data_IF_065877726746
#
_entry.id   IF_065877726746
#
_cell.length_a   1.000
_cell.length_b   1.000
_cell.length_c   1.000
_cell.angle_alpha   90.00
_cell.angle_beta   90.00
_cell.angle_gamma   90.00
#
_symmetry.space_group_name_H-M   'P 1'
#
loop_
_entity.id
_entity.type
_entity.pdbx_description
1 polymer ?
#
# COMPACT_ATOMS: atom_id res chain seq x y z
N UNK A 1 -7.68 5.16 41.20
CA UNK A 1 -7.62 4.07 40.37
C UNK A 1 -8.63 4.03 39.18
N UNK A 2 -7.87 4.61 37.39
CA UNK A 2 -9.07 4.66 36.57
C UNK A 2 -8.52 4.16 35.49
N UNK A 3 -6.92 3.58 35.79
CA UNK A 3 -5.76 3.81 34.00
C UNK A 3 -5.82 2.49 33.75
N UNK A 4 -5.97 1.29 34.67
CA UNK A 4 -6.05 -0.29 33.92
C UNK A 4 -6.62 -0.52 33.48
N UNK A 5 -7.95 -0.38 33.44
CA UNK A 5 -9.21 -0.57 32.98
C UNK A 5 -9.00 -0.58 31.47
N UNK A 6 -8.73 0.53 31.19
CA UNK A 6 -8.55 0.98 29.63
C UNK A 6 -7.71 0.43 28.46
N UNK A 7 -6.41 -0.36 29.67
CA UNK A 7 -5.48 -0.90 28.50
C UNK A 7 -6.11 -2.12 28.51
N UNK A 8 -6.69 -2.94 29.45
CA UNK A 8 -7.09 -4.19 29.26
C UNK A 8 -8.23 -4.64 28.14
N UNK A 9 -9.37 -3.28 27.84
CA UNK A 9 -10.53 -3.28 26.99
C UNK A 9 -9.73 -3.06 25.61
N UNK A 10 -8.70 -2.25 25.24
CA UNK A 10 -7.80 -2.33 24.32
C UNK A 10 -7.23 -3.58 23.64
N UNK A 11 -6.63 -4.22 25.09
CA UNK A 11 -6.17 -5.36 24.35
C UNK A 11 -7.10 -6.58 23.89
N UNK A 12 -8.35 -6.40 25.19
CA UNK A 12 -9.33 -7.40 24.98
C UNK A 12 -9.75 -7.15 23.62
N UNK A 13 -10.04 -6.10 23.34
CA UNK A 13 -10.46 -6.04 21.37
C UNK A 13 -9.66 -6.25 20.62
N UNK A 14 -8.44 -5.97 20.61
CA UNK A 14 -7.31 -6.25 19.97
C UNK A 14 -7.74 -7.80 20.07
N UNK A 15 -7.04 -8.44 20.87
CA UNK A 15 -6.99 -10.26 21.05
C UNK A 15 -9.02 -10.82 20.19
N UNK A 16 -9.77 -10.32 20.45
CA UNK A 16 -10.96 -10.77 19.81
C UNK A 16 -11.17 -10.39 18.14
N UNK A 17 -10.79 -9.32 18.28
CA UNK A 17 -10.93 -8.73 16.63
C UNK A 17 -9.39 -9.40 15.81
N UNK A 18 -8.35 -9.95 16.25
CA UNK A 18 -7.39 -10.64 15.70
C UNK A 18 -7.90 -11.98 15.75
N UNK A 19 -8.40 -12.77 17.03
CA UNK A 19 -9.73 -14.17 16.33
C UNK A 19 -10.23 -13.95 15.37
N UNK A 20 -11.28 -13.49 15.61
CA UNK A 20 -12.15 -13.19 14.33
C UNK A 20 -11.64 -12.77 13.19
N UNK A 21 -10.57 -12.27 12.55
CA UNK A 21 -9.48 -11.76 11.37
C UNK A 21 -8.77 -13.26 11.05
N UNK A 22 -8.70 -14.24 11.93
CA UNK A 22 -7.70 -15.33 12.01
C UNK A 22 -8.56 -16.86 12.21
N UNK A 23 -9.38 -16.68 12.55
CA UNK A 23 -10.71 -17.45 12.39
C UNK A 23 -11.24 -17.71 10.81
N UNK A 24 -11.24 -16.43 10.25
CA UNK A 24 -11.94 -16.54 8.73
C UNK A 24 -10.31 -16.96 7.88
N UNK A 25 -10.90 -18.35 6.99
CA UNK A 25 -10.10 -18.54 5.85
C UNK A 25 -9.72 -17.64 5.11
N UNK A 26 -8.36 -17.30 4.67
CA UNK A 26 -7.92 -16.14 3.85
C UNK A 26 -7.91 -16.52 2.38
N UNK A 27 -7.70 -16.10 1.53
CA UNK A 27 -7.43 -15.84 0.59
C UNK A 27 -6.76 -15.29 -0.20
N UNK A 28 -5.49 -15.53 -0.72
CA UNK A 28 -4.87 -15.19 -1.73
C UNK A 28 -4.60 -14.97 -3.03
N UNK A 29 -4.93 -13.73 -3.61
CA UNK A 29 -5.04 -13.40 -4.98
C UNK A 29 -3.82 -12.84 -5.80
N UNK A 30 -2.62 -13.43 -6.11
CA UNK A 30 -1.74 -13.12 -6.95
C UNK A 30 -1.71 -12.11 -8.52
N UNK A 31 -1.30 -11.34 -8.04
CA UNK A 31 -1.35 -10.10 -9.39
C UNK A 31 -0.09 -8.99 -9.37
N UNK A 32 -0.37 -7.70 -10.13
CA UNK A 32 0.72 -6.42 -9.60
C UNK A 32 1.02 -6.11 -8.45
N UNK A 33 0.43 -6.43 -7.56
CA UNK A 33 0.70 -6.35 -5.89
C UNK A 33 0.07 -7.50 -4.84
N UNK A 34 -0.53 -7.31 -3.75
CA UNK A 34 -1.05 -8.04 -2.94
C UNK A 34 -2.59 -7.81 -2.62
N UNK A 35 -3.32 -8.70 -2.41
CA UNK A 35 -4.71 -8.83 -2.21
C UNK A 35 -5.28 -10.33 -1.61
N UNK A 36 -5.98 -9.51 -0.35
CA UNK A 36 -6.10 -10.14 0.51
C UNK A 36 -7.79 -10.28 0.96
N UNK A 37 -8.16 -11.07 1.02
CA UNK A 37 -10.15 -11.13 1.38
C UNK A 37 -10.12 -12.39 2.14
N UNK A 38 -11.35 -12.11 2.49
CA UNK A 38 -12.46 -12.65 3.40
C UNK A 38 -13.18 -14.00 2.95
N UNK A 39 -13.26 -15.48 3.29
CA UNK A 39 -13.76 -16.33 1.95
C UNK A 39 -15.52 -15.70 1.71
N UNK A 40 -16.31 -14.96 2.33
CA UNK A 40 -17.04 -14.64 2.20
C UNK A 40 -17.42 -13.04 1.56
N UNK A 41 -16.21 -12.86 0.96
CA UNK A 41 -16.09 -11.53 0.49
C UNK A 41 -15.87 -10.35 1.08
N UNK A 42 -16.44 -10.65 2.60
CA UNK A 42 -17.00 -9.20 3.74
C UNK A 42 -16.08 -8.39 3.89
N UNK A 43 -14.37 -8.84 3.82
CA UNK A 43 -13.21 -7.38 3.71
C UNK A 43 -12.57 -8.06 2.62
N UNK A 44 -11.88 -7.14 2.35
CA UNK A 44 -10.79 -7.02 1.77
C UNK A 44 -9.53 -6.34 1.42
N UNK A 45 -8.46 -6.50 1.72
CA UNK A 45 -7.01 -5.83 1.63
C UNK A 45 -6.69 -5.76 0.90
N UNK A 46 -6.27 -4.66 0.27
CA UNK A 46 -5.10 -4.25 -1.01
C UNK A 46 -4.12 -3.33 -1.03
N UNK A 47 -3.11 -4.15 -1.08
CA UNK A 47 -1.74 -3.30 -1.12
C UNK A 47 -1.41 -3.43 -2.44
N UNK A 48 -1.18 -2.07 -3.31
CA UNK A 48 -1.18 -2.29 -4.84
C UNK A 48 -0.01 -0.91 -5.27
N UNK A 49 0.51 -0.70 -6.09
CA UNK A 49 1.44 0.44 -6.46
C UNK A 49 2.19 0.17 -8.09
N UNK A 50 3.06 1.25 -8.27
CA UNK A 50 3.66 1.48 -9.48
C UNK A 50 5.37 2.13 -9.19
N UNK A 51 5.94 1.49 -9.97
CA UNK A 51 7.41 3.11 -10.49
C UNK A 51 7.35 2.65 -11.71
N UNK A 52 6.95 4.28 -12.32
CA UNK A 52 7.31 5.02 -13.47
C UNK A 52 9.07 5.71 -13.45
N UNK A 53 9.12 4.76 -14.29
CA UNK A 53 11.04 4.97 -14.75
C UNK A 53 10.89 6.21 -16.04
N UNK A 54 11.85 6.90 -16.18
CA UNK A 54 11.85 7.49 -17.57
C UNK A 54 13.44 7.59 -17.79
N UNK A 55 13.94 7.31 -19.10
CA UNK A 55 15.36 7.26 -19.59
C UNK A 55 15.13 8.44 -20.76
N UNK A 56 16.15 9.19 -20.83
CA UNK A 56 16.13 10.11 -22.03
C UNK A 56 17.54 10.35 -22.41
N UNK A 57 16.89 9.78 -23.75
CA UNK A 57 19.01 10.54 -24.41
C UNK A 57 18.52 11.45 -24.64
N UNK A 58 19.73 12.71 -24.54
CA UNK A 58 19.82 13.34 -24.81
C UNK A 58 21.10 13.10 -26.37
N UNK A 59 21.16 13.96 -27.59
CA UNK A 59 22.07 13.99 -28.62
C UNK A 59 23.08 14.62 -28.26
N UNK A 60 24.52 14.19 -29.00
CA UNK A 60 25.62 14.70 -28.90
C UNK A 60 25.48 16.18 -28.44
N UNK A 61 26.24 16.78 -27.01
CA UNK A 61 26.33 17.83 -26.67
C UNK A 61 27.02 18.77 -27.67
N UNK A 62 27.45 20.39 -26.95
CA UNK A 62 28.01 20.92 -28.72
C UNK A 62 29.82 20.38 -28.35
N UNK A 63 29.80 19.98 -26.66
CA UNK A 63 31.30 19.37 -26.27
C UNK A 63 31.68 18.14 -26.23
N UNK A 64 30.62 17.39 -27.80
CA UNK A 64 31.06 15.56 -27.75
C UNK A 64 30.55 14.91 -26.29
N UNK A 65 30.26 15.51 -25.49
CA UNK A 65 29.56 14.71 -24.38
C UNK A 65 27.96 14.57 -24.92
N UNK A 66 27.64 12.59 -24.59
CA UNK A 66 26.54 12.35 -24.42
C UNK A 66 25.63 12.38 -22.73
N UNK A 67 24.98 13.11 -22.87
CA UNK A 67 24.42 13.64 -21.57
C UNK A 67 23.02 12.50 -21.67
N UNK A 68 22.77 11.59 -20.65
CA UNK A 68 21.59 10.46 -20.24
C UNK A 68 21.02 10.84 -19.19
N UNK A 69 19.61 10.89 -19.05
CA UNK A 69 19.10 11.04 -17.87
C UNK A 69 18.46 10.18 -17.60
N UNK A 70 18.65 9.16 -16.61
CA UNK A 70 17.81 8.02 -15.88
C UNK A 70 16.88 8.78 -14.61
N UNK A 71 15.75 8.92 -14.77
CA UNK A 71 15.52 9.15 -13.27
C UNK A 71 14.04 8.68 -13.16
N UNK A 72 13.25 8.21 -11.57
CA UNK A 72 11.91 7.85 -11.42
C UNK A 72 11.51 8.97 -11.14
N UNK A 73 10.39 8.66 -12.39
CA UNK A 73 9.34 9.85 -12.22
C UNK A 73 8.09 10.26 -11.49
N UNK A 74 7.80 8.94 -11.09
CA UNK A 74 6.50 8.68 -9.66
C UNK A 74 7.13 7.44 -9.02
N UNK A 75 6.64 6.99 -7.57
CA UNK A 75 6.60 6.30 -7.18
C UNK A 75 4.86 6.26 -6.20
N UNK A 76 4.14 5.29 -6.44
CA UNK A 76 3.11 5.01 -5.48
C UNK A 76 2.92 3.90 -5.05
N UNK A 77 2.24 4.08 -3.55
CA UNK A 77 2.40 2.56 -2.80
C UNK A 77 0.74 3.29 -2.06
N UNK A 78 -0.20 2.41 -2.55
CA UNK A 78 -1.66 2.16 -2.16
C UNK A 78 -2.22 1.00 -0.94
N UNK A 79 -2.61 1.40 0.08
CA UNK A 79 -3.13 0.41 0.96
C UNK A 79 -5.01 0.98 1.23
N UNK A 80 -5.43 -0.25 0.43
CA UNK A 80 -7.52 -0.17 0.43
C UNK A 80 -7.51 -0.90 1.27
N UNK A 81 -8.35 -0.69 2.52
CA UNK A 81 -9.19 -1.84 2.39
C UNK A 81 -10.92 -1.40 2.39
N UNK A 82 -11.57 -2.21 1.48
CA UNK A 82 -13.14 -2.25 1.31
C UNK A 82 -13.79 -3.16 2.16
N UNK A 83 -14.86 -3.00 3.10
CA UNK A 83 -16.03 -3.67 4.03
C UNK A 83 -17.19 -3.76 3.53
N UNK A 84 -17.62 -4.58 3.02
CA UNK A 84 -19.26 -5.30 2.85
C UNK A 84 -19.25 -4.32 1.33
N UNK A 85 -18.21 -4.05 0.19
CA UNK A 85 -18.37 -2.99 -0.33
C UNK A 85 -19.23 -1.87 -0.48
N UNK A 86 -19.38 -1.20 0.74
CA UNK A 86 -19.89 -0.38 1.07
C UNK A 86 -18.86 1.09 1.61
N UNK A 87 -17.68 0.43 2.50
CA UNK A 87 -16.96 1.34 3.19
C UNK A 87 -15.68 1.22 2.34
N UNK A 88 -14.73 1.91 1.75
CA UNK A 88 -13.46 2.00 1.49
C UNK A 88 -12.46 2.95 2.56
N UNK A 89 -11.48 2.24 2.79
CA UNK A 89 -10.16 3.44 3.27
C UNK A 89 -9.29 3.32 2.21
N UNK A 90 -8.83 3.95 2.14
CA UNK A 90 -7.86 4.05 1.24
C UNK A 90 -6.70 5.38 1.22
N UNK A 91 -5.87 5.20 1.63
CA UNK A 91 -4.06 5.44 1.86
C UNK A 91 -3.20 5.48 0.86
N UNK A 92 -2.69 6.57 0.53
CA UNK A 92 -1.83 6.83 -0.52
C UNK A 92 -0.61 7.33 -0.12
N UNK A 93 0.52 6.62 -0.10
CA UNK A 93 2.01 7.05 -0.33
C UNK A 93 2.58 7.54 -1.82
N UNK A 94 3.16 8.48 -1.62
CA UNK A 94 3.48 8.97 -3.31
C UNK A 94 5.22 9.50 -2.74
N UNK A 95 5.84 9.12 -3.38
CA UNK A 95 7.45 10.16 -3.38
C UNK A 95 7.60 11.04 -4.82
N UNK A 96 7.11 12.15 -4.19
CA UNK A 96 7.34 13.25 -5.28
C UNK A 96 8.66 13.55 -5.98
N UNK A 97 8.72 13.83 -7.08
CA UNK A 97 9.98 14.19 -7.58
C UNK A 97 10.84 15.35 -7.16
N UNK A 98 12.12 14.82 -6.28
CA UNK A 98 13.10 16.29 -5.74
C UNK A 98 13.58 16.53 -7.36
N UNK A 99 13.06 17.96 -7.48
CA UNK A 99 13.74 18.86 -8.56
C UNK A 99 15.27 19.07 -7.89
N UNK A 100 16.10 18.42 -8.46
CA UNK A 100 17.56 19.41 -7.85
C UNK A 100 17.88 20.18 -8.72
#
# INVERSE_FOLDING_TARGET
MKVHYLKSIFLVGFILLSTAVFSQSVFYKPGGGLNISSEEDLWKLRLLGYVQSTFTYHGVNQNGAIDNEFFIRRTRLDFIFDYQDRYQIFVRVGCPRQSH
#
